data_IF_519416885007
#
_entry.id   IF_519416885007
#
_cell.length_a   1.000
_cell.length_b   1.000
_cell.length_c   1.000
_cell.angle_alpha   90.00
_cell.angle_beta   90.00
_cell.angle_gamma   90.00
#
_symmetry.space_group_name_H-M   'P 1'
#
loop_
_entity.id
_entity.type
_entity.pdbx_description
1 polymer ?
#
# COMPACT_ATOMS: atom_id res chain seq x y z
N UNK A 1 4.02 20.86 -16.29
CA UNK A 1 4.01 20.53 -15.11
C UNK A 1 4.86 19.50 -14.09
N UNK A 2 4.78 18.09 -15.10
CA UNK A 2 5.50 16.99 -14.73
C UNK A 2 6.68 17.56 -15.17
N UNK A 3 7.59 17.57 -15.32
CA UNK A 3 8.97 17.90 -15.67
C UNK A 3 9.49 18.54 -13.96
N UNK A 4 8.78 19.91 -13.74
CA UNK A 4 9.40 20.28 -12.59
C UNK A 4 9.40 19.06 -11.58
N UNK A 5 8.46 18.43 -11.24
CA UNK A 5 7.66 17.49 -10.54
C UNK A 5 9.08 16.39 -11.12
N UNK A 6 9.38 16.07 -11.74
CA UNK A 6 10.35 15.16 -12.32
C UNK A 6 11.68 15.46 -11.35
N UNK A 7 12.64 17.01 -11.71
CA UNK A 7 13.16 17.41 -11.65
C UNK A 7 13.28 17.45 -10.34
N UNK A 8 12.62 18.15 -9.20
CA UNK A 8 12.67 18.41 -7.74
C UNK A 8 12.34 16.82 -6.53
N UNK A 9 11.64 16.07 -7.48
CA UNK A 9 11.35 14.90 -6.46
C UNK A 9 11.99 14.11 -7.22
N UNK A 10 12.98 13.57 -8.35
CA UNK A 10 13.04 12.61 -8.95
C UNK A 10 12.10 11.47 -9.09
N UNK A 11 11.22 11.98 -9.94
CA UNK A 11 9.73 11.33 -9.86
C UNK A 11 10.15 10.20 -11.67
N UNK A 12 10.87 10.06 -11.95
CA UNK A 12 11.56 9.22 -13.23
C UNK A 12 11.44 7.64 -12.20
N UNK A 13 10.49 7.12 -12.90
CA UNK A 13 10.79 5.52 -12.69
C UNK A 13 10.13 5.39 -11.17
N UNK A 14 8.93 6.18 -10.59
CA UNK A 14 8.71 6.14 -9.40
C UNK A 14 7.60 5.72 -9.49
N UNK A 15 6.55 5.25 -11.03
CA UNK A 15 5.23 5.16 -11.58
C UNK A 15 5.12 3.50 -10.43
N UNK A 16 6.36 2.51 -10.62
CA UNK A 16 5.71 1.06 -10.04
C UNK A 16 5.04 1.48 -8.42
N UNK A 17 6.48 2.44 -7.78
CA UNK A 17 6.28 2.65 -6.86
C UNK A 17 4.68 3.29 -6.02
N UNK A 18 3.78 4.10 -7.09
CA UNK A 18 2.82 5.25 -6.80
C UNK A 18 2.24 3.69 -7.12
N UNK A 19 2.01 3.35 -8.07
CA UNK A 19 1.28 2.22 -8.59
C UNK A 19 0.50 1.07 -6.77
N UNK A 20 2.07 0.86 -6.72
CA UNK A 20 1.59 -0.11 -5.30
C UNK A 20 1.26 0.55 -4.13
N UNK A 21 1.81 2.15 -3.87
CA UNK A 21 1.32 2.39 -2.70
C UNK A 21 -0.13 2.96 -2.91
N UNK A 22 -0.34 2.89 -4.21
CA UNK A 22 -2.23 3.51 -4.60
C UNK A 22 -2.91 1.87 -4.32
N UNK A 23 -2.35 0.62 -4.63
CA UNK A 23 -3.08 -0.36 -4.40
C UNK A 23 -3.19 -0.78 -2.61
N UNK A 24 -1.97 -0.40 -2.23
CA UNK A 24 -2.18 -0.64 -0.70
C UNK A 24 -2.98 0.02 0.14
N UNK A 25 -2.92 0.75 -0.29
CA UNK A 25 -4.28 2.11 0.60
C UNK A 25 -5.46 2.19 -0.31
N UNK A 26 -5.87 1.71 -1.28
CA UNK A 26 -7.21 1.78 -1.89
C UNK A 26 -7.21 0.57 -2.06
N UNK A 27 -6.90 -0.31 -1.95
CA UNK A 27 -7.44 -1.77 -1.89
C UNK A 27 -8.52 -2.16 -0.67
N UNK A 28 -9.43 -2.67 -0.91
CA UNK A 28 -10.61 -3.24 0.20
C UNK A 28 -10.00 -4.43 0.35
N UNK A 29 -9.83 -4.77 1.81
CA UNK A 29 -9.89 -6.35 1.99
C UNK A 29 -11.40 -7.17 2.06
N UNK A 30 -11.70 -7.97 1.69
CA UNK A 30 -13.08 -8.51 1.42
C UNK A 30 -13.51 -9.39 2.64
N UNK A 31 -14.65 -9.38 2.96
CA UNK A 31 -15.31 -10.28 3.76
C UNK A 31 -15.74 -12.04 3.37
N UNK A 32 -15.49 -11.99 1.89
CA UNK A 32 -15.64 -13.11 1.02
C UNK A 32 -14.35 -14.13 0.91
N UNK A 33 -13.40 -13.49 1.18
CA UNK A 33 -12.36 -13.96 0.89
C UNK A 33 -11.50 -14.85 2.35
N UNK A 34 -10.70 -15.44 2.43
CA UNK A 34 -10.05 -15.63 3.98
C UNK A 34 -8.94 -14.15 3.99
N UNK A 35 -8.74 -13.75 5.15
CA UNK A 35 -8.44 -12.80 5.36
C UNK A 35 -6.99 -12.71 5.73
N UNK A 36 -5.93 -14.13 5.84
CA UNK A 36 -4.89 -14.04 5.95
C UNK A 36 -4.07 -14.41 4.25
N UNK A 37 -4.67 -14.68 3.57
CA UNK A 37 -4.03 -14.31 1.74
C UNK A 37 -4.03 -13.58 1.41
N UNK A 38 -5.14 -12.49 1.75
CA UNK A 38 -5.07 -10.77 1.69
C UNK A 38 -3.53 -10.47 1.97
N UNK A 39 -3.85 -10.29 3.77
CA UNK A 39 -2.57 -9.89 4.63
C UNK A 39 -1.58 -10.16 3.40
N UNK A 40 -1.23 -11.67 3.30
CA UNK A 40 0.45 -11.43 2.99
C UNK A 40 0.29 -11.07 1.10
N UNK A 41 -0.62 -10.72 0.64
CA UNK A 41 -0.41 -10.30 -0.74
C UNK A 41 -0.45 -8.44 0.15
N UNK A 42 -0.73 -7.75 0.48
CA UNK A 42 -0.68 -6.49 1.60
C UNK A 42 1.21 -6.53 1.60
N UNK A 43 1.33 -7.42 2.33
CA UNK A 43 2.83 -8.13 2.90
C UNK A 43 3.62 -7.93 1.84
N UNK A 44 3.40 -8.62 0.69
CA UNK A 44 4.38 -8.75 -0.22
C UNK A 44 4.15 -7.65 -0.99
N UNK A 45 3.79 -6.87 -0.95
CA UNK A 45 3.26 -5.03 -1.72
C UNK A 45 4.35 -4.37 -0.97
N UNK A 46 4.73 -4.28 -0.07
CA UNK A 46 5.23 -3.84 0.82
C UNK A 46 6.75 -4.37 0.52
N UNK A 47 6.89 -5.67 0.52
CA UNK A 47 8.02 -6.22 0.00
C UNK A 47 9.16 -5.66 -1.05
N UNK A 48 8.11 -5.68 -2.10
CA UNK A 48 8.60 -4.86 -3.29
C UNK A 48 9.01 -3.80 -3.38
N UNK A 49 7.68 -2.70 -2.45
CA UNK A 49 8.02 -1.58 -2.71
C UNK A 49 9.77 -1.45 -1.32
N UNK A 50 10.30 -2.15 -0.64
CA UNK A 50 11.17 -1.90 -0.28
C UNK A 50 12.41 -2.43 -0.90
N UNK A 51 12.23 -3.57 -1.80
CA UNK A 51 13.11 -3.64 -3.09
C UNK A 51 13.42 -2.51 -3.80
N UNK A 52 12.36 -1.61 -4.29
CA UNK A 52 12.52 -0.57 -5.24
C UNK A 52 12.82 0.42 -4.41
N UNK A 53 13.32 0.31 -3.22
CA UNK A 53 14.45 1.33 -2.17
C UNK A 53 13.42 2.67 -1.74
N UNK A 54 11.76 1.88 -1.36
CA UNK A 54 10.64 2.52 -0.78
C UNK A 54 10.22 1.79 0.65
N UNK A 55 10.99 1.85 1.76
CA UNK A 55 10.59 1.24 2.73
C UNK A 55 9.63 2.07 3.46
N UNK A 56 8.10 0.95 4.10
CA UNK A 56 7.57 1.53 4.77
C UNK A 56 7.84 0.80 5.99
N UNK A 57 7.29 1.88 6.91
CA UNK A 57 7.61 0.95 8.32
C UNK A 57 6.74 0.48 8.91
N UNK A 58 6.44 -0.47 9.94
CA UNK A 58 5.52 -1.57 10.49
C UNK A 58 4.15 -0.57 10.91
N UNK A 59 4.25 0.91 11.04
CA UNK A 59 3.29 1.45 11.50
C UNK A 59 2.07 1.95 10.58
N UNK A 60 2.96 2.18 9.37
CA UNK A 60 2.39 2.75 8.32
C UNK A 60 1.71 1.56 7.52
N UNK A 61 2.17 0.41 7.53
CA UNK A 61 2.01 -1.17 7.35
C UNK A 61 0.29 -1.32 8.13
N UNK A 62 0.77 -1.32 9.60
CA UNK A 62 -1.43 -1.31 10.25
C UNK A 62 -1.91 -0.78 9.60
N UNK A 63 -1.30 0.97 9.71
CA UNK A 63 -2.55 1.92 8.77
C UNK A 63 -3.01 1.32 7.92
N UNK A 64 -2.59 1.24 7.09
CA UNK A 64 -2.72 0.75 5.46
C UNK A 64 -3.92 -0.72 5.97
N UNK A 65 -3.39 -1.71 6.61
CA UNK A 65 -4.32 -2.58 6.88
C UNK A 65 -5.46 -2.19 7.70
N UNK A 66 -5.53 -1.26 8.47
CA UNK A 66 -6.71 -1.04 9.21
C UNK A 66 -7.95 0.23 8.41
N UNK A 67 -7.07 0.84 7.10
CA UNK A 67 -7.91 1.34 6.29
C UNK A 67 -8.82 0.57 5.17
N UNK A 68 -8.19 -0.78 4.83
CA UNK A 68 -7.98 -1.74 4.08
C UNK A 68 -9.00 -2.52 4.53
N UNK A 69 -9.39 -2.63 5.60
CA UNK A 69 -10.48 -3.60 6.10
C UNK A 69 -12.06 -3.15 6.11
N UNK A 70 -13.24 -4.38 5.91
CA UNK A 70 -14.67 -3.97 5.53
C UNK A 70 -15.07 -3.63 6.39
N UNK A 71 -15.71 -2.62 6.20
CA UNK A 71 -17.03 -2.65 6.73
C UNK A 71 -17.63 -3.52 8.30
N UNK A 72 -17.21 -4.87 7.97
CA UNK A 72 -17.89 -5.67 8.98
C UNK A 72 -16.86 -5.65 9.87
N UNK A 73 -15.52 -5.42 10.26
CA UNK A 73 -14.31 -4.85 10.78
C UNK A 73 -14.23 -3.43 11.77
N UNK A 74 -15.33 -2.96 10.95
CA UNK A 74 -15.39 -1.43 11.62
C UNK A 74 -16.14 -1.59 13.49
N UNK A 75 -16.31 -2.82 14.00
CA UNK A 75 -16.76 -2.68 15.34
C UNK A 75 -15.34 -2.85 16.29
N UNK A 76 -14.05 -2.69 15.45
CA UNK A 76 -12.82 -2.95 15.73
C UNK A 76 -11.88 -1.39 16.02
N UNK A 77 -12.48 -0.70 15.01
CA UNK A 77 -11.77 0.51 14.69
C UNK A 77 -11.84 1.08 16.01
#
# INVERSE_FOLDING_TARGET
AWDRLCKRYKGKGKQTIAYLIGELFRGTLSDEALLEPQLNAMRQKVRILTSLGTTLGDDLVAVAIVISLPSSYDTLR
#
